data_IF_605486787946
#
_entry.id   IF_605486787946
#
_cell.length_a   1.000
_cell.length_b   1.000
_cell.length_c   1.000
_cell.angle_alpha   90.00
_cell.angle_beta   90.00
_cell.angle_gamma   90.00
#
_symmetry.space_group_name_H-M   'P 1'
#
loop_
_entity.id
_entity.type
_entity.pdbx_description
1 polymer ?
#
# COMPACT_ATOMS: atom_id res chain seq x y z
N UNK A 1 24.24 6.30 -41.89
CA UNK A 1 23.02 5.92 -42.25
C UNK A 1 22.48 4.60 -41.42
N UNK A 2 21.01 4.90 -40.42
CA UNK A 2 20.63 4.01 -39.54
C UNK A 2 20.06 3.01 -40.56
N UNK A 3 20.43 1.50 -40.37
CA UNK A 3 20.39 0.64 -40.69
C UNK A 3 18.95 -0.12 -39.91
N UNK A 4 18.85 0.27 -38.67
CA UNK A 4 17.96 -0.49 -37.67
C UNK A 4 17.03 0.69 -37.95
N UNK A 5 15.47 0.54 -38.26
CA UNK A 5 14.67 1.75 -38.28
C UNK A 5 13.30 1.68 -37.41
N UNK A 6 13.69 1.45 -36.31
CA UNK A 6 12.92 1.34 -35.39
C UNK A 6 12.68 2.59 -34.15
N UNK A 7 11.90 3.23 -34.33
CA UNK A 7 11.54 4.71 -33.47
C UNK A 7 10.97 4.43 -32.27
N UNK A 8 11.43 4.12 -31.30
CA UNK A 8 10.50 4.07 -30.00
C UNK A 8 9.17 5.10 -29.87
N UNK A 9 9.43 6.31 -29.92
CA UNK A 9 8.45 7.38 -29.97
C UNK A 9 7.32 6.68 -30.75
N UNK A 10 7.29 6.17 -31.88
CA UNK A 10 6.42 5.55 -32.84
C UNK A 10 5.88 4.54 -33.13
N UNK A 11 6.84 3.26 -32.19
CA UNK A 11 6.65 1.98 -32.76
C UNK A 11 5.25 1.64 -31.73
N UNK A 12 4.59 0.71 -32.60
CA UNK A 12 3.12 0.67 -32.42
C UNK A 12 2.49 1.23 -32.65
N UNK A 13 2.04 2.55 -33.52
CA UNK A 13 1.87 3.58 -33.18
C UNK A 13 1.33 4.45 -32.32
N UNK A 14 2.74 4.75 -31.79
CA UNK A 14 2.84 5.61 -30.09
C UNK A 14 2.34 4.86 -29.52
N UNK A 15 1.87 3.53 -29.30
CA UNK A 15 1.47 2.94 -28.10
C UNK A 15 2.59 3.02 -27.17
N UNK A 16 3.66 2.69 -27.50
CA UNK A 16 4.80 2.84 -26.29
C UNK A 16 4.74 4.26 -25.43
N UNK A 17 5.08 5.12 -26.02
CA UNK A 17 5.11 6.74 -26.43
C UNK A 17 4.06 6.95 -25.06
N UNK A 18 2.90 6.80 -25.83
CA UNK A 18 1.47 6.08 -24.40
C UNK A 18 1.48 5.82 -23.11
N UNK A 19 1.93 4.48 -23.56
CA UNK A 19 2.48 3.56 -21.62
C UNK A 19 3.42 4.61 -20.95
N UNK A 20 4.29 5.04 -21.12
CA UNK A 20 5.80 6.17 -20.85
C UNK A 20 4.77 7.04 -20.26
N UNK A 21 4.11 7.31 -20.93
CA UNK A 21 3.60 9.02 -20.36
C UNK A 21 2.42 8.78 -19.31
N UNK A 22 1.89 7.39 -19.15
CA UNK A 22 1.01 7.36 -18.27
C UNK A 22 1.67 6.89 -16.97
N UNK A 23 2.86 5.86 -16.83
CA UNK A 23 3.67 5.49 -16.05
C UNK A 23 4.73 6.95 -15.23
N UNK A 24 5.35 7.94 -16.26
CA UNK A 24 5.44 9.11 -15.71
C UNK A 24 4.88 10.40 -15.16
N UNK A 25 3.42 9.75 -15.24
CA UNK A 25 2.38 10.69 -14.56
C UNK A 25 2.41 10.03 -13.26
N UNK A 26 2.02 8.43 -12.94
CA UNK A 26 2.21 8.31 -11.66
C UNK A 26 3.66 8.63 -10.98
N UNK A 27 4.13 8.21 -11.36
CA UNK A 27 5.63 8.39 -10.81
C UNK A 27 6.18 9.98 -10.25
N UNK A 28 5.62 11.10 -11.04
CA UNK A 28 5.67 12.18 -10.67
C UNK A 28 4.44 12.59 -9.96
N UNK A 29 3.43 11.92 -9.75
CA UNK A 29 2.36 12.18 -8.90
C UNK A 29 3.27 11.87 -7.43
N UNK A 30 3.51 10.70 -7.69
CA UNK A 30 4.36 9.74 -6.14
C UNK A 30 5.17 10.57 -5.88
N UNK A 31 6.41 11.49 -6.51
CA UNK A 31 7.28 12.43 -6.47
C UNK A 31 6.51 13.46 -5.55
N UNK A 32 5.56 13.87 -5.94
CA UNK A 32 4.75 14.77 -5.18
C UNK A 32 3.70 14.48 -4.18
N UNK A 33 3.92 13.67 -3.74
CA UNK A 33 2.84 12.58 -2.74
C UNK A 33 3.95 13.13 -1.08
N UNK A 34 3.30 13.84 -0.43
CA UNK A 34 4.16 14.24 0.85
C UNK A 34 3.65 13.04 1.97
N UNK A 35 3.76 12.19 1.20
CA UNK A 35 3.24 10.64 2.52
C UNK A 35 4.21 9.45 1.82
N UNK A 36 4.73 10.13 1.30
CA UNK A 36 5.79 9.14 0.60
C UNK A 36 7.60 9.93 0.63
N UNK A 37 8.41 8.94 1.07
CA UNK A 37 10.05 9.93 1.47
C UNK A 37 10.70 10.38 -0.37
N UNK A 38 10.72 12.11 0.11
CA UNK A 38 10.94 12.22 -0.78
C UNK A 38 12.18 11.73 -1.49
N UNK A 39 12.61 11.17 -1.20
CA UNK A 39 14.50 10.78 -1.86
C UNK A 39 14.09 9.74 -2.24
N UNK A 40 13.57 8.36 -2.11
CA UNK A 40 13.25 7.21 -2.76
C UNK A 40 13.03 7.45 -4.06
N UNK A 41 14.37 6.15 -4.78
CA UNK A 41 14.13 5.95 -5.60
C UNK A 41 12.87 5.86 -6.93
N UNK A 42 12.11 6.41 -7.68
CA UNK A 42 11.36 5.63 -8.17
C UNK A 42 12.07 5.65 -9.68
N UNK A 43 11.42 4.57 -10.28
CA UNK A 43 11.93 4.15 -11.88
C UNK A 43 10.63 3.75 -12.79
N UNK A 44 11.05 3.82 -13.85
CA UNK A 44 10.24 3.19 -15.00
C UNK A 44 10.97 2.50 -15.99
N UNK A 45 9.95 1.05 -15.58
CA UNK A 45 10.88 0.39 -16.78
C UNK A 45 10.45 -0.20 -18.08
N UNK A 46 10.83 -0.34 -19.36
CA UNK A 46 10.60 -0.20 -20.55
C UNK A 46 10.90 -1.81 -20.77
N UNK A 47 9.96 -2.78 -21.31
CA UNK A 47 10.40 -4.01 -21.55
C UNK A 47 9.87 -4.28 -22.91
N UNK A 48 10.71 -4.57 -24.05
CA UNK A 48 10.51 -5.26 -25.22
C UNK A 48 10.95 -6.73 -25.32
N UNK A 49 10.02 -7.36 -25.50
CA UNK A 49 10.28 -8.81 -25.37
C UNK A 49 9.86 -9.09 -27.13
N UNK A 50 10.83 -10.19 -27.75
CA UNK A 50 11.11 -9.96 -28.93
C UNK A 50 11.14 -11.39 -29.00
N UNK A 51 10.63 -12.30 -30.16
CA UNK A 51 10.53 -13.39 -30.65
C UNK A 51 10.22 -13.72 -32.13
N UNK A 52 10.61 -15.03 -32.30
CA UNK A 52 10.96 -15.16 -34.08
C UNK A 52 10.61 -16.12 -34.09
N UNK A 53 10.18 -16.69 -35.48
CA UNK A 53 9.89 -18.39 -36.22
C UNK A 53 10.70 -18.84 -36.82
N UNK A 54 11.02 -19.73 -36.83
CA UNK A 54 12.18 -21.31 -37.72
C UNK A 54 12.69 -20.12 -38.33
N UNK A 55 12.47 -19.21 -39.31
CA UNK A 55 12.79 -18.83 -40.52
C UNK A 55 13.77 -17.51 -40.37
N UNK A 56 13.28 -17.07 -39.09
CA UNK A 56 13.72 -15.99 -38.77
C UNK A 56 13.83 -14.58 -39.12
N UNK A 57 12.62 -14.39 -39.77
CA UNK A 57 12.38 -13.28 -40.92
C UNK A 57 11.57 -12.11 -39.98
N UNK A 58 10.56 -12.42 -39.56
CA UNK A 58 9.25 -11.92 -39.00
C UNK A 58 9.78 -11.76 -37.08
N UNK A 59 9.72 -11.00 -36.76
CA UNK A 59 9.88 -10.96 -35.03
C UNK A 59 8.23 -10.22 -34.73
N UNK A 60 7.92 -10.87 -34.10
CA UNK A 60 6.84 -10.80 -32.97
C UNK A 60 7.18 -9.98 -31.47
N UNK A 61 6.76 -8.93 -31.12
CA UNK A 61 7.54 -7.45 -30.25
C UNK A 61 6.11 -7.35 -29.39
N UNK A 62 6.80 -7.65 -28.12
CA UNK A 62 6.06 -7.41 -27.34
C UNK A 62 5.88 -6.04 -26.35
N UNK A 63 5.24 -5.62 -26.12
CA UNK A 63 5.81 -4.21 -25.19
C UNK A 63 5.01 -3.85 -23.92
N UNK A 64 5.96 -3.35 -22.58
CA UNK A 64 5.58 -3.42 -21.36
C UNK A 64 6.26 -2.26 -21.13
N UNK A 65 5.41 -1.18 -20.30
CA UNK A 65 6.06 -0.75 -19.58
C UNK A 65 5.41 -0.46 -18.04
N UNK A 66 6.41 -0.40 -17.39
CA UNK A 66 6.06 -0.47 -15.70
C UNK A 66 6.71 0.15 -14.55
N UNK A 67 6.06 0.74 -13.80
CA UNK A 67 6.35 1.68 -12.67
C UNK A 67 6.93 1.24 -11.74
N UNK A 68 7.87 1.75 -10.50
CA UNK A 68 8.16 1.45 -9.55
C UNK A 68 8.14 2.99 -8.28
N UNK A 69 6.97 2.73 -7.58
CA UNK A 69 7.05 3.87 -7.14
C UNK A 69 7.16 3.80 -5.54
N UNK A 70 7.44 4.78 -4.55
CA UNK A 70 7.59 5.20 -3.40
C UNK A 70 6.77 4.66 -2.37
N UNK A 71 7.04 3.61 -1.50
CA UNK A 71 5.65 3.28 -0.84
C UNK A 71 5.10 4.54 0.21
N UNK A 72 3.77 4.35 0.45
CA UNK A 72 3.20 5.56 1.74
C UNK A 72 3.97 5.25 2.70
N UNK A 73 4.15 6.06 3.50
CA UNK A 73 4.61 5.81 4.92
C UNK A 73 3.84 5.29 5.66
N UNK A 74 4.51 4.18 6.74
CA UNK A 74 3.46 3.38 7.49
C UNK A 74 3.48 4.16 8.78
N UNK A 75 1.85 3.57 9.39
CA UNK A 75 0.84 3.81 9.97
C UNK A 75 1.79 2.56 11.29
N UNK A 76 2.07 2.73 12.54
CA UNK A 76 2.38 1.93 13.05
C UNK A 76 1.01 1.87 14.56
N UNK A 77 0.81 0.56 14.49
CA UNK A 77 -0.18 0.53 15.48
C UNK A 77 -0.30 -0.93 16.23
N UNK A 78 -0.42 -1.43 17.69
CA UNK A 78 -0.42 -2.54 18.40
C UNK A 78 -1.66 -3.21 18.48
N UNK A 79 -1.62 -3.84 18.40
CA UNK A 79 -2.44 -5.75 17.96
C UNK A 79 -2.44 -6.28 19.09
N UNK A 80 -3.54 -6.81 19.97
CA UNK A 80 -3.30 -7.89 21.05
C UNK A 80 -4.16 -8.91 20.45
N UNK A 81 -3.81 -10.31 20.57
CA UNK A 81 -3.68 -11.39 20.01
C UNK A 81 -4.23 -12.59 21.25
N UNK A 82 -5.22 -12.98 21.26
CA UNK A 82 -4.74 -14.40 22.50
C UNK A 82 -6.07 -15.26 21.11
N UNK A 83 -6.46 -16.20 22.53
CA UNK A 83 -7.34 -17.53 22.20
C UNK A 83 -8.22 -17.78 23.45
N UNK A 84 -9.15 -18.02 23.42
CA UNK A 84 -10.22 -17.88 24.28
C UNK A 84 -10.38 -19.51 24.57
N UNK A 85 -11.44 -20.59 25.53
CA UNK A 85 -10.97 -21.17 25.82
C UNK A 85 -11.47 -22.41 24.63
N UNK A 86 -12.00 -22.14 24.01
CA UNK A 86 -12.44 -22.75 22.66
C UNK A 86 -11.11 -23.11 21.52
N UNK A 87 -10.23 -22.48 22.28
CA UNK A 87 -9.11 -22.45 21.03
C UNK A 87 -9.44 -21.09 19.80
N UNK A 88 -10.71 -20.63 19.89
CA UNK A 88 -10.68 -19.56 19.15
C UNK A 88 -10.07 -18.33 19.08
N UNK A 89 -9.24 -17.74 17.43
CA UNK A 89 -8.53 -16.62 18.04
C UNK A 89 -9.37 -15.40 18.17
N UNK A 90 -8.62 -14.35 18.68
CA UNK A 90 -9.46 -13.23 18.94
C UNK A 90 -8.13 -12.26 18.67
N UNK A 91 -8.38 -10.93 18.22
CA UNK A 91 -7.41 -9.81 18.23
C UNK A 91 -8.19 -8.60 18.07
N UNK A 92 -7.16 -7.22 19.13
CA UNK A 92 -8.27 -6.53 18.96
C UNK A 92 -6.75 -5.21 18.63
N UNK A 93 -7.07 -4.23 18.49
CA UNK A 93 -6.13 -3.00 18.46
C UNK A 93 -6.13 -2.06 19.78
N UNK A 94 -4.93 -1.99 20.35
CA UNK A 94 -5.07 -1.38 22.02
C UNK A 94 -4.93 -0.09 21.20
N UNK A 95 -5.94 0.71 21.64
CA UNK A 95 -5.87 1.98 21.28
C UNK A 95 -5.23 3.10 22.83
N UNK A 96 -5.03 1.82 23.64
CA UNK A 96 -4.69 2.76 24.89
C UNK A 96 -3.11 2.81 25.52
N UNK A 97 -2.22 2.35 24.16
CA UNK A 97 -1.17 2.39 24.50
C UNK A 97 0.04 1.96 25.24
N UNK A 98 -0.87 1.08 26.20
CA UNK A 98 -0.32 -0.31 26.79
C UNK A 98 0.03 -1.58 26.76
N UNK A 99 0.38 -1.93 25.96
CA UNK A 99 0.36 -3.37 25.75
C UNK A 99 0.46 -4.72 27.25
N UNK A 100 1.28 -4.11 27.75
CA UNK A 100 1.99 -5.18 28.98
C UNK A 100 0.87 -5.13 30.39
N UNK A 101 -0.20 -4.42 30.17
CA UNK A 101 -1.16 -4.56 31.13
C UNK A 101 -2.50 -4.89 30.62
N UNK A 102 -2.82 -5.84 29.13
CA UNK A 102 -4.08 -6.24 28.87
C UNK A 102 -4.08 -7.68 28.68
N UNK A 103 -5.20 -8.20 28.33
CA UNK A 103 -5.22 -9.75 28.45
C UNK A 103 -6.73 -9.96 27.78
N UNK A 104 -6.63 -10.98 26.70
CA UNK A 104 -7.95 -11.68 26.92
C UNK A 104 -8.23 -12.52 27.90
N UNK A 105 -9.70 -12.15 28.16
CA UNK A 105 -10.20 -13.16 29.63
C UNK A 105 -10.71 -14.66 28.41
N UNK A 106 -11.28 -15.43 29.52
CA UNK A 106 -11.60 -17.12 28.98
C UNK A 106 -12.97 -16.53 28.02
N UNK A 107 -13.58 -15.43 28.24
CA UNK A 107 -14.84 -15.23 27.27
C UNK A 107 -13.81 -14.49 25.62
N UNK A 108 -12.96 -14.59 25.49
CA UNK A 108 -12.01 -13.00 24.14
C UNK A 108 -12.35 -12.11 24.56
N UNK A 109 -13.14 -11.68 25.76
CA UNK A 109 -13.18 -10.06 26.08
C UNK A 109 -11.92 -9.48 26.10
N UNK A 110 -10.84 -8.19 25.42
CA UNK A 110 -10.23 -7.95 26.14
C UNK A 110 -10.22 -6.84 27.31
N UNK A 111 -9.63 -6.85 28.29
CA UNK A 111 -9.40 -6.59 29.32
C UNK A 111 -8.38 -5.85 29.95
N UNK A 112 -8.18 -4.69 30.62
CA UNK A 112 -6.73 -4.76 31.44
C UNK A 112 -6.54 -5.76 32.98
N UNK A 113 -4.99 -5.14 33.54
CA UNK A 113 -4.62 -5.99 34.34
C UNK A 113 -5.71 -5.44 35.84
N UNK A 114 -6.39 -4.58 35.20
CA UNK A 114 -7.22 -4.59 36.63
C UNK A 114 -8.98 -5.37 36.50
N UNK A 115 -8.87 -5.82 35.65
CA UNK A 115 -10.07 -6.63 35.20
C UNK A 115 -10.91 -5.54 34.57
N UNK A 116 -11.09 -4.29 34.00
CA UNK A 116 -11.99 -3.70 33.47
C UNK A 116 -11.75 -4.06 32.02
N UNK A 117 -13.00 -3.83 31.06
CA UNK A 117 -13.41 -4.51 29.50
C UNK A 117 -12.89 -2.96 29.02
N UNK A 118 -11.83 -3.25 28.13
CA UNK A 118 -10.91 -2.37 27.28
C UNK A 118 -11.91 -1.72 26.22
N UNK A 119 -12.78 -2.36 25.97
CA UNK A 119 -14.44 -2.08 25.04
C UNK A 119 -14.86 -0.59 25.54
N UNK A 120 -15.01 -0.51 26.99
CA UNK A 120 -15.79 0.37 27.76
C UNK A 120 -14.64 1.35 28.24
N UNK A 121 -13.29 1.05 28.46
CA UNK A 121 -12.57 2.40 28.37
C UNK A 121 -12.68 3.40 27.07
N UNK A 122 -12.57 2.28 25.57
CA UNK A 122 -12.92 2.89 24.68
C UNK A 122 -13.97 4.30 24.05
N UNK A 123 -14.91 3.27 24.44
CA UNK A 123 -16.44 3.89 24.40
C UNK A 123 -16.27 5.41 24.64
N UNK A 124 -15.38 5.07 26.07
CA UNK A 124 -15.57 6.74 26.67
C UNK A 124 -14.27 7.63 26.33
N UNK A 125 -13.38 7.40 25.62
CA UNK A 125 -12.28 8.01 24.93
C UNK A 125 -12.80 7.89 23.75
N UNK A 126 -13.71 7.07 22.71
CA UNK A 126 -14.17 7.81 21.14
C UNK A 126 -15.56 8.94 21.66
N UNK A 127 -16.37 8.63 23.04
CA UNK A 127 -16.81 9.91 22.96
C UNK A 127 -16.54 10.96 23.26
N UNK A 128 -15.32 10.89 23.17
CA UNK A 128 -14.47 12.41 23.69
C UNK A 128 -14.16 13.01 22.33
N UNK A 129 -13.29 12.08 21.60
CA UNK A 129 -13.07 12.50 20.15
C UNK A 129 -14.06 12.46 19.29
N UNK A 130 -15.04 11.78 19.44
CA UNK A 130 -16.32 12.54 18.62
C UNK A 130 -16.82 14.05 18.50
N UNK A 131 -16.86 14.20 19.86
CA UNK A 131 -17.54 15.45 20.44
C UNK A 131 -16.56 16.64 19.86
N UNK A 132 -14.87 16.41 20.01
CA UNK A 132 -13.86 17.23 19.29
C UNK A 132 -13.84 17.39 17.37
N UNK A 133 -14.52 16.25 16.99
CA UNK A 133 -14.80 15.99 15.45
C UNK A 133 -16.14 17.20 15.49
N UNK A 134 -16.93 16.84 16.30
CA UNK A 134 -18.10 17.75 15.55
C UNK A 134 -17.52 19.12 15.98
N UNK A 135 -17.10 19.35 16.70
CA UNK A 135 -16.59 20.86 17.02
C UNK A 135 -15.89 21.20 15.80
N UNK A 136 -14.77 20.26 15.11
CA UNK A 136 -14.09 20.89 14.45
C UNK A 136 -14.79 20.84 12.97
N UNK A 137 -15.65 19.64 12.69
CA UNK A 137 -16.40 19.57 11.13
C UNK A 137 -17.30 20.39 10.70
N UNK A 138 -17.64 21.58 11.61
CA UNK A 138 -18.50 22.50 11.07
C UNK A 138 -17.93 24.01 10.76
#
# INVERSE_FOLDING_TARGET
DKTIKIDLSKIANTALQEKVDKELEKVLENILDLNTEAKTTRKVTITLTMSTDDERTVVNTGIEVKSTLAPQKGVATTVIVGRDDTGKIHANELKSGIPGQTYFDDNGDMRTDTGELIEKIEKQSTNIIDYNKKKAGN
#
